data_IF_816894741500
#
_entry.id   IF_816894741500
#
_cell.length_a   1.000
_cell.length_b   1.000
_cell.length_c   1.000
_cell.angle_alpha   90.00
_cell.angle_beta   90.00
_cell.angle_gamma   90.00
#
_symmetry.space_group_name_H-M   'P 1'
#
loop_
_entity.id
_entity.type
_entity.pdbx_description
1 polymer ?
#
# COMPACT_ATOMS: atom_id res chain seq x y z
N UNK A 1 -8.95 23.45 44.27
CA UNK A 1 -7.29 23.01 44.47
C UNK A 1 -7.32 21.48 43.47
N UNK A 2 -7.83 20.72 43.41
CA UNK A 2 -8.26 19.32 43.16
C UNK A 2 -8.62 19.26 41.63
N UNK A 3 -9.76 20.16 41.51
CA UNK A 3 -10.15 20.23 39.85
C UNK A 3 -9.41 20.63 38.84
N UNK A 4 -8.00 21.40 39.25
CA UNK A 4 -6.75 22.18 38.14
C UNK A 4 -5.62 20.29 37.60
N UNK A 5 -5.51 19.64 39.16
CA UNK A 5 -4.70 18.90 38.57
C UNK A 5 -5.29 17.54 37.72
N UNK A 6 -7.18 17.44 37.54
CA UNK A 6 -7.64 16.37 37.16
C UNK A 6 -7.43 16.53 35.41
N UNK A 7 -7.34 17.93 35.16
CA UNK A 7 -7.34 18.27 33.62
C UNK A 7 -6.07 17.93 32.65
N UNK A 8 -4.85 17.64 33.84
CA UNK A 8 -4.00 17.22 33.50
C UNK A 8 -3.43 15.74 33.23
N UNK A 9 -4.46 14.50 32.87
CA UNK A 9 -4.18 13.72 31.84
C UNK A 9 -4.01 14.07 30.68
N UNK A 10 -2.30 14.81 30.89
CA UNK A 10 -1.80 14.87 29.67
C UNK A 10 -1.67 14.47 28.58
N UNK A 11 -2.57 14.66 27.52
CA UNK A 11 -2.49 13.69 26.00
C UNK A 11 -1.34 13.84 25.66
N UNK A 12 -0.46 12.11 25.74
CA UNK A 12 0.52 12.24 25.29
C UNK A 12 0.94 13.05 24.42
N UNK A 13 2.40 13.62 24.08
CA UNK A 13 2.70 14.26 23.35
C UNK A 13 2.42 13.32 21.29
N UNK A 14 1.58 14.47 20.73
CA UNK A 14 1.60 13.34 19.70
C UNK A 14 2.16 14.18 18.36
N UNK A 15 3.17 13.32 17.28
CA UNK A 15 3.33 14.31 16.23
C UNK A 15 2.44 15.49 15.95
N UNK A 16 3.09 16.16 15.25
CA UNK A 16 2.20 17.40 14.77
C UNK A 16 1.52 17.02 13.49
N UNK A 17 1.57 15.95 12.61
CA UNK A 17 0.74 15.30 11.92
C UNK A 17 1.30 13.96 11.36
N UNK A 18 0.51 13.15 10.92
CA UNK A 18 0.98 11.48 10.60
C UNK A 18 2.49 11.76 9.31
N UNK A 19 3.14 10.96 9.71
CA UNK A 19 4.23 10.99 8.62
C UNK A 19 3.75 10.24 7.03
N UNK A 20 4.45 11.31 6.32
CA UNK A 20 4.17 10.92 5.08
C UNK A 20 5.50 10.87 3.75
N UNK A 21 4.99 10.58 3.03
CA UNK A 21 5.61 10.25 1.86
C UNK A 21 6.90 11.62 1.29
N UNK A 22 8.23 11.51 1.49
CA UNK A 22 9.27 12.82 1.81
C UNK A 22 9.40 13.51 3.11
N UNK A 23 8.82 13.25 3.96
CA UNK A 23 9.36 13.15 5.44
C UNK A 23 10.69 12.87 5.50
N UNK A 24 11.47 13.79 6.35
CA UNK A 24 12.49 13.19 7.12
C UNK A 24 12.90 13.26 8.29
N UNK A 25 13.37 11.85 8.22
CA UNK A 25 12.38 11.76 10.20
C UNK A 25 14.04 11.56 10.73
N UNK A 26 14.56 12.12 11.64
CA UNK A 26 15.74 11.11 12.70
C UNK A 26 15.22 10.35 13.81
N UNK A 27 16.69 9.95 14.32
CA UNK A 27 16.56 9.07 15.51
C UNK A 27 18.06 8.90 16.26
N UNK A 28 18.67 8.58 17.03
CA UNK A 28 19.64 8.32 17.57
C UNK A 28 19.97 6.58 17.61
N UNK A 29 20.43 6.61 16.78
CA UNK A 29 21.29 5.24 16.78
C UNK A 29 22.08 3.87 18.33
N UNK A 30 22.13 5.27 19.13
CA UNK A 30 22.74 4.71 20.55
C UNK A 30 22.16 5.31 21.21
N UNK A 31 20.75 5.48 21.62
CA UNK A 31 19.87 6.06 22.79
C UNK A 31 20.65 5.39 24.09
N UNK A 32 20.94 6.49 25.09
CA UNK A 32 21.28 6.00 26.03
C UNK A 32 20.32 5.56 27.37
N UNK A 33 18.95 5.35 26.50
CA UNK A 33 17.65 4.28 27.09
C UNK A 33 18.05 3.61 25.73
N UNK A 34 18.53 1.83 26.84
CA UNK A 34 18.27 1.03 25.65
C UNK A 34 16.78 0.84 25.25
N UNK A 35 15.88 1.36 26.02
CA UNK A 35 14.47 1.29 25.72
C UNK A 35 13.68 2.26 23.96
N UNK A 36 14.68 2.94 24.15
CA UNK A 36 14.52 3.70 22.72
C UNK A 36 14.94 2.96 21.54
N UNK A 37 15.68 1.68 21.53
CA UNK A 37 15.90 1.14 20.67
C UNK A 37 15.92 -0.23 20.86
N UNK A 38 14.82 -1.03 20.39
CA UNK A 38 14.15 -2.21 21.11
C UNK A 38 14.41 -3.31 19.84
N UNK A 39 15.40 -4.51 20.10
CA UNK A 39 14.98 -5.64 19.00
C UNK A 39 13.43 -6.61 19.77
N UNK A 40 13.33 -6.73 18.74
CA UNK A 40 11.33 -7.38 18.82
C UNK A 40 11.08 -8.79 17.59
N UNK A 41 10.65 -9.64 17.97
CA UNK A 41 10.40 -11.06 17.03
C UNK A 41 8.52 -10.12 16.86
N UNK A 42 8.50 -10.27 15.33
CA UNK A 42 7.07 -10.35 14.89
C UNK A 42 6.75 -11.15 14.54
N UNK A 43 5.83 -11.88 15.10
CA UNK A 43 5.22 -13.10 14.59
C UNK A 43 4.52 -12.95 13.38
N UNK A 44 3.56 -13.98 12.36
CA UNK A 44 2.66 -13.90 11.82
C UNK A 44 2.23 -15.25 10.69
N UNK A 45 1.61 -15.06 9.93
CA UNK A 45 1.16 -16.44 9.53
C UNK A 45 0.83 -15.79 7.90
N UNK A 46 1.48 -16.65 6.80
CA UNK A 46 1.45 -16.66 5.18
C UNK A 46 1.90 -17.68 4.56
N UNK A 47 0.60 -18.15 4.11
CA UNK A 47 0.92 -19.26 2.93
C UNK A 47 0.12 -20.46 3.79
N UNK A 48 -0.62 -20.31 5.05
CA UNK A 48 -0.61 -21.39 6.05
C UNK A 48 0.90 -21.90 6.37
N UNK A 49 1.97 -20.76 6.35
CA UNK A 49 2.96 -21.30 7.44
C UNK A 49 3.26 -20.39 8.39
N UNK A 50 3.34 -20.42 9.67
CA UNK A 50 3.99 -19.47 10.43
C UNK A 50 5.29 -18.73 10.24
N UNK A 51 5.59 -17.55 10.63
CA UNK A 51 6.73 -17.06 9.82
C UNK A 51 7.11 -16.44 11.22
N UNK A 52 8.59 -15.76 11.42
CA UNK A 52 8.74 -15.10 12.21
C UNK A 52 10.18 -13.99 11.92
N UNK A 53 10.20 -12.46 11.87
CA UNK A 53 11.17 -12.47 11.90
C UNK A 53 12.04 -11.05 12.95
N UNK A 54 12.91 -10.91 12.96
CA UNK A 54 13.51 -9.84 13.85
C UNK A 54 13.81 -8.41 12.98
N UNK A 55 13.04 -7.16 13.95
CA UNK A 55 12.60 -6.12 13.88
C UNK A 55 13.50 -5.41 15.21
N UNK A 56 14.32 -4.17 14.51
CA UNK A 56 14.56 -2.95 15.40
C UNK A 56 13.56 -1.92 15.58
N UNK A 57 12.62 -1.73 17.10
CA UNK A 57 11.73 -0.93 16.99
C UNK A 57 12.41 0.20 17.77
N UNK A 58 11.98 1.58 17.54
CA UNK A 58 12.29 2.53 17.78
C UNK A 58 11.11 3.91 17.44
N UNK A 59 11.70 5.00 18.42
CA UNK A 59 11.09 6.59 18.05
C UNK A 59 11.75 7.53 17.08
N UNK A 60 10.88 7.89 16.15
CA UNK A 60 12.11 9.07 15.58
C UNK A 60 11.55 10.14 15.43
N UNK A 61 11.87 11.45 15.32
CA UNK A 61 11.78 12.73 15.52
C UNK A 61 11.07 12.89 13.82
N UNK A 62 9.98 13.66 13.48
CA UNK A 62 9.67 14.40 11.86
C UNK A 62 9.99 15.47 12.38
N UNK A 63 11.28 15.34 11.52
CA UNK A 63 11.94 16.92 11.36
C UNK A 63 11.29 18.34 10.45
N UNK A 64 10.93 17.45 9.09
CA UNK A 64 10.20 17.80 8.39
C UNK A 64 8.81 18.78 8.69
N UNK A 65 8.09 17.70 9.62
CA UNK A 65 7.06 18.36 10.21
C UNK A 65 6.50 19.47 11.41
N UNK A 66 8.44 19.33 11.95
CA UNK A 66 8.72 20.20 13.06
C UNK A 66 8.68 19.89 14.46
N UNK A 67 8.52 18.40 14.54
CA UNK A 67 8.33 17.73 15.67
C UNK A 67 9.47 17.74 16.61
N UNK A 68 9.02 18.36 17.73
CA UNK A 68 10.31 18.84 18.94
C UNK A 68 10.81 17.50 19.66
N UNK A 69 10.35 16.60 19.85
CA UNK A 69 10.48 14.75 20.31
C UNK A 69 10.24 13.81 19.21
N UNK A 70 11.16 13.15 19.52
CA UNK A 70 10.70 11.71 18.80
C UNK A 70 9.77 10.86 19.31
N UNK A 71 8.42 11.07 18.58
CA UNK A 71 7.14 10.25 18.40
C UNK A 71 6.65 9.44 17.33
N UNK A 72 7.42 9.37 15.99
CA UNK A 72 6.73 8.55 14.89
C UNK A 72 7.44 7.11 15.34
N UNK A 73 6.73 5.95 15.78
CA UNK A 73 7.23 4.49 15.53
C UNK A 73 7.71 4.21 14.26
N UNK A 74 8.74 3.51 14.03
CA UNK A 74 9.27 2.86 13.40
C UNK A 74 9.95 1.41 13.88
N UNK A 75 9.56 0.71 12.58
CA UNK A 75 10.07 -0.56 12.88
C UNK A 75 11.14 -1.19 11.86
N UNK A 76 12.54 -1.72 11.86
CA UNK A 76 13.34 -1.45 10.36
C UNK A 76 13.94 -3.48 10.94
N UNK A 77 13.27 -4.41 9.92
CA UNK A 77 13.73 -5.72 9.62
C UNK A 77 15.34 -5.32 9.59
N UNK A 78 15.95 -6.19 10.71
CA UNK A 78 16.94 -6.42 11.39
C UNK A 78 18.46 -5.89 10.07
N UNK A 79 18.21 -7.23 8.59
CA UNK A 79 19.01 -6.59 8.68
C UNK A 79 18.97 -5.93 7.35
N UNK A 80 18.22 -4.84 6.85
CA UNK A 80 17.21 -3.65 6.28
C UNK A 80 18.20 -2.88 7.57
N UNK A 81 17.69 -3.31 9.06
CA UNK A 81 18.54 -2.01 9.88
C UNK A 81 20.18 -1.78 9.90
N UNK A 82 20.64 -3.25 9.37
CA UNK A 82 21.87 -3.28 9.65
C UNK A 82 22.46 -2.82 8.40
N UNK A 83 22.19 -3.01 7.24
CA UNK A 83 22.68 -2.52 5.60
C UNK A 83 22.32 -0.77 5.70
N UNK A 84 21.22 -0.36 6.41
CA UNK A 84 21.18 1.30 6.36
C UNK A 84 21.72 2.27 7.62
N UNK A 85 21.79 1.37 8.63
CA UNK A 85 21.88 2.42 10.00
C UNK A 85 23.35 1.83 10.76
N UNK A 86 23.70 0.02 10.23
CA UNK A 86 24.85 -0.04 11.46
C UNK A 86 25.92 0.37 11.50
N UNK A 87 26.29 1.07 10.54
CA UNK A 87 27.42 2.39 10.73
C UNK A 87 27.30 3.20 11.01
N UNK A 88 26.19 3.52 11.74
CA UNK A 88 25.95 5.02 11.98
C UNK A 88 26.24 5.30 13.30
N UNK A 89 26.84 6.11 13.90
CA UNK A 89 26.74 6.66 15.49
C UNK A 89 26.30 7.80 15.39
N UNK A 90 25.34 7.78 16.52
CA UNK A 90 24.68 9.22 17.11
C UNK A 90 23.40 10.19 16.14
N UNK A 91 23.22 10.50 15.63
CA UNK A 91 21.51 11.10 15.22
C UNK A 91 21.36 10.68 13.61
N UNK A 92 21.04 9.59 13.32
CA UNK A 92 20.59 9.31 11.91
C UNK A 92 19.36 10.08 11.13
N UNK A 93 19.52 10.48 10.11
CA UNK A 93 18.04 10.73 9.50
C UNK A 93 18.10 10.02 8.13
N UNK A 94 16.85 9.61 8.26
CA UNK A 94 16.41 9.47 7.13
C UNK A 94 14.93 9.71 6.26
N UNK A 95 14.93 9.99 4.96
CA UNK A 95 13.54 9.89 4.39
C UNK A 95 12.84 8.98 4.41
N UNK A 96 11.37 8.77 4.43
CA UNK A 96 10.05 8.04 4.22
C UNK A 96 10.41 8.01 2.78
N UNK A 97 10.37 6.93 2.24
CA UNK A 97 10.70 6.60 0.82
C UNK A 97 9.60 5.84 0.58
N UNK A 98 9.29 5.11 -1.15
CA UNK A 98 8.17 4.24 -1.58
C UNK A 98 8.68 3.07 -0.97
N UNK A 99 10.04 2.82 -0.31
CA UNK A 99 10.05 1.54 0.02
C UNK A 99 10.26 1.10 1.71
N UNK A 100 8.73 2.18 2.33
CA UNK A 100 8.46 2.00 3.04
C UNK A 100 6.98 1.81 3.29
N UNK A 101 6.52 0.74 4.47
CA UNK A 101 5.63 0.83 4.45
C UNK A 101 4.47 1.72 5.76
N UNK A 102 3.87 1.62 6.12
CA UNK A 102 3.11 2.14 7.38
C UNK A 102 1.31 1.40 7.71
N UNK A 103 1.54 1.53 9.32
CA UNK A 103 0.46 0.98 9.78
C UNK A 103 -0.49 2.45 10.68
N UNK A 104 -1.62 2.44 11.01
CA UNK A 104 -2.10 3.25 11.94
C UNK A 104 -3.25 2.79 12.10
N UNK A 105 -4.24 3.40 13.63
CA UNK A 105 -5.21 3.58 14.07
C UNK A 105 -6.45 3.34 13.17
N UNK A 106 -6.50 4.43 12.42
CA UNK A 106 -7.59 4.97 11.43
C UNK A 106 -7.05 5.55 10.34
N UNK A 107 -8.46 5.92 9.62
CA UNK A 107 -7.81 6.64 8.17
C UNK A 107 -7.37 7.96 8.34
N UNK A 108 -7.68 8.52 9.74
CA UNK A 108 -7.32 10.30 9.57
C UNK A 108 -5.16 10.24 9.95
N UNK A 109 -5.08 8.75 9.52
CA UNK A 109 -3.46 8.71 9.84
C UNK A 109 -3.16 8.79 11.53
N UNK A 110 -4.16 8.73 12.68
CA UNK A 110 -3.36 8.66 13.99
C UNK A 110 -2.53 7.49 13.97
N UNK A 111 -1.74 7.62 14.62
CA UNK A 111 -0.50 6.64 15.21
C UNK A 111 -0.11 5.90 14.42
N UNK A 112 -0.08 6.67 13.26
CA UNK A 112 0.93 6.33 11.96
C UNK A 112 1.87 6.09 12.67
N UNK A 113 2.81 4.49 12.04
CA UNK A 113 3.62 4.66 12.50
C UNK A 113 4.41 3.67 11.01
N UNK A 114 6.05 3.59 11.02
CA UNK A 114 6.74 3.26 9.81
C UNK A 114 7.20 2.07 9.65
N UNK A 115 7.33 0.93 8.76
CA UNK A 115 7.89 0.06 8.58
C UNK A 115 8.97 -0.34 7.34
N UNK A 116 9.84 -0.32 7.67
CA UNK A 116 10.89 -1.06 6.44
C UNK A 116 11.36 -2.65 6.65
N UNK A 117 10.89 -3.31 6.00
CA UNK A 117 10.97 -4.75 5.44
C UNK A 117 11.30 -5.15 4.53
N UNK A 118 11.23 -6.50 4.20
CA UNK A 118 11.10 -7.30 2.57
C UNK A 118 9.45 -7.46 2.52
N UNK A 119 8.81 -6.81 1.39
CA UNK A 119 7.67 -6.56 1.02
C UNK A 119 6.85 -7.76 0.59
N UNK A 120 7.98 -8.87 0.41
CA UNK A 120 7.32 -10.46 -0.19
C UNK A 120 6.67 -10.96 1.42
N UNK A 121 7.47 -9.89 2.79
CA UNK A 121 6.27 -10.50 3.66
C UNK A 121 5.42 -9.54 3.92
N UNK A 122 4.08 -10.49 4.57
CA UNK A 122 3.02 -9.87 4.19
C UNK A 122 2.24 -9.71 5.89
N UNK A 123 3.06 -9.00 6.78
CA UNK A 123 2.75 -9.05 8.47
C UNK A 123 1.37 -7.87 8.43
N UNK A 124 0.24 -8.69 9.25
CA UNK A 124 -0.83 -7.45 9.66
C UNK A 124 -0.08 -6.50 10.62
N UNK A 125 -0.20 -5.33 10.69
CA UNK A 125 -0.15 -4.07 11.31
C UNK A 125 -0.10 -4.30 12.74
N UNK A 126 -1.43 -4.72 12.91
CA UNK A 126 -1.38 -5.62 14.06
C UNK A 126 -0.75 -6.43 15.46
N UNK A 127 0.32 -6.73 14.22
CA UNK A 127 1.23 -7.74 15.09
C UNK A 127 2.59 -6.69 15.20
N UNK A 128 2.75 -5.92 14.83
CA UNK A 128 3.96 -4.65 15.10
C UNK A 128 3.61 -3.91 16.68
N UNK A 129 2.35 -3.72 16.83
CA UNK A 129 1.62 -2.95 17.85
C UNK A 129 1.22 -3.93 19.10
N UNK A 130 1.21 -4.90 18.24
CA UNK A 130 1.00 -6.36 19.86
C UNK A 130 2.25 -6.45 20.26
N UNK A 131 3.73 -7.03 19.19
CA UNK A 131 4.78 -7.38 19.85
C UNK A 131 5.11 -6.40 20.59
N UNK A 132 4.72 -4.73 19.91
CA UNK A 132 5.46 -3.70 21.43
C UNK A 132 5.13 -3.84 22.35
N UNK A 133 3.65 -3.92 23.10
CA UNK A 133 2.96 -3.94 23.97
C UNK A 133 3.76 -5.36 25.16
N UNK A 134 3.65 -6.78 24.19
CA UNK A 134 4.00 -7.60 24.75
C UNK A 134 5.71 -7.41 25.57
N UNK A 135 6.36 -6.97 24.91
CA UNK A 135 7.87 -6.34 25.26
C UNK A 135 7.86 -5.57 26.24
N UNK A 136 7.05 -4.56 26.07
CA UNK A 136 6.88 -3.24 27.43
C UNK A 136 6.30 -3.98 28.64
N UNK A 137 5.07 -5.29 28.20
CA UNK A 137 4.46 -5.19 29.66
C UNK A 137 5.59 -6.73 30.63
N UNK A 138 6.70 -7.04 29.87
CA UNK A 138 7.62 -7.92 30.53
C UNK A 138 8.57 -7.20 30.95
N UNK A 139 8.42 -5.60 30.53
CA UNK A 139 9.54 -4.96 31.49
C UNK A 139 9.00 -4.01 32.34
N UNK A 140 8.40 -4.28 33.32
CA UNK A 140 7.82 -4.05 34.86
C UNK A 140 7.00 -2.55 33.93
N UNK A 141 5.69 -2.86 34.63
CA UNK A 141 4.45 -2.27 34.76
C UNK A 141 4.77 -0.82 35.22
N UNK A 142 5.90 -0.71 36.37
CA UNK A 142 6.00 1.01 36.79
C UNK A 142 6.62 1.31 35.78
N UNK A 143 7.76 1.08 35.06
CA UNK A 143 8.51 2.16 33.99
C UNK A 143 7.65 2.66 33.09
N UNK A 144 6.26 2.12 32.98
CA UNK A 144 5.70 2.50 31.26
C UNK A 144 4.43 3.34 32.16
N UNK A 145 3.95 3.41 33.51
CA UNK A 145 3.64 4.67 34.42
C UNK A 145 4.53 5.50 34.14
N UNK A 146 5.65 5.31 34.50
CA UNK A 146 6.25 6.96 34.49
C UNK A 146 6.63 7.49 33.50
N UNK A 147 6.51 6.87 32.16
CA UNK A 147 6.59 7.52 30.63
C UNK A 147 5.87 7.70 30.11
N UNK A 148 4.27 7.80 30.77
CA UNK A 148 3.18 8.19 29.99
C UNK A 148 2.30 7.08 29.12
N UNK A 149 2.64 5.50 29.56
CA UNK A 149 1.90 4.47 28.57
C UNK A 149 0.95 4.15 29.29
N UNK A 150 0.38 4.93 30.53
CA UNK A 150 -0.46 4.37 31.34
C UNK A 150 -2.07 3.57 30.42
N UNK A 151 -2.56 4.81 29.64
CA UNK A 151 -3.74 5.09 29.29
C UNK A 151 -3.76 3.40 27.72
N UNK A 152 -2.51 3.19 27.59
CA UNK A 152 -2.52 2.02 26.56
C UNK A 152 -2.43 0.42 27.32
N UNK A 153 -1.81 0.50 28.32
CA UNK A 153 -1.98 -0.76 28.92
C UNK A 153 -2.92 -1.13 29.71
N UNK A 154 -4.03 -0.82 30.13
CA UNK A 154 -5.45 -0.83 30.35
C UNK A 154 -7.00 -1.03 29.32
N UNK A 155 -6.30 -0.56 28.01
CA UNK A 155 -7.22 -0.74 26.50
C UNK A 155 -6.51 -1.42 25.46
N UNK A 156 -5.97 -2.31 26.17
CA UNK A 156 -4.89 -3.45 25.13
C UNK A 156 -5.48 -4.42 24.12
N UNK A 157 -7.15 -4.76 24.63
CA UNK A 157 -8.17 -5.30 24.22
C UNK A 157 -8.80 -4.27 23.00
N UNK A 158 -9.62 -3.18 23.42
CA UNK A 158 -9.59 -1.98 22.49
C UNK A 158 -8.59 -1.01 21.16
N UNK A 159 -7.45 -1.84 21.36
CA UNK A 159 -6.22 -1.58 20.83
C UNK A 159 -6.02 -2.80 19.63
N UNK A 160 -6.04 -3.72 20.30
CA UNK A 160 -6.13 -4.65 19.39
C UNK A 160 -7.52 -4.73 18.72
N UNK A 161 -8.45 -4.89 18.36
CA UNK A 161 -9.48 -4.16 17.69
C UNK A 161 -9.47 -3.37 17.13
N UNK A 162 -8.98 -2.13 17.39
CA UNK A 162 -8.80 -0.87 16.31
C UNK A 162 -7.68 -1.25 15.49
N UNK A 163 -7.01 -2.18 15.72
CA UNK A 163 -5.69 -2.53 14.68
C UNK A 163 -5.89 -4.03 13.74
N UNK A 164 -7.09 -4.44 14.08
CA UNK A 164 -7.32 -6.46 13.54
C UNK A 164 -7.63 -6.24 12.38
N UNK A 165 -7.16 -7.07 11.68
CA UNK A 165 -7.22 -7.20 10.24
C UNK A 165 -6.44 -6.56 8.62
N UNK A 166 -5.79 -5.31 9.16
CA UNK A 166 -5.36 -5.01 7.86
C UNK A 166 -4.06 -5.12 8.30
N UNK A 167 -3.72 -5.39 6.39
CA UNK A 167 -2.32 -5.45 6.70
C UNK A 167 -1.32 -4.13 6.60
N UNK A 168 -0.52 -3.82 6.37
CA UNK A 168 0.21 -2.42 6.19
C UNK A 168 0.06 -1.69 4.93
N UNK A 169 0.22 -0.52 5.09
CA UNK A 169 -0.40 0.04 3.82
C UNK A 169 1.01 0.76 3.06
N UNK A 170 0.76 0.30 1.93
CA UNK A 170 2.30 1.55 1.24
C UNK A 170 2.00 2.95 0.61
N UNK A 171 2.88 3.99 1.40
CA UNK A 171 3.06 5.44 0.50
C UNK A 171 2.60 5.58 -0.78
N UNK A 172 2.40 4.66 -1.82
CA UNK A 172 2.08 4.76 -2.89
C UNK A 172 0.48 4.81 -3.15
N UNK A 173 -0.22 5.49 -2.57
CA UNK A 173 -1.64 5.45 -3.09
C UNK A 173 -1.86 7.04 -3.64
N UNK A 174 -1.02 7.61 -4.46
CA UNK A 174 -1.66 8.13 -5.31
C UNK A 174 -2.53 7.74 -6.55
N UNK A 175 -3.82 8.28 -6.16
CA UNK A 175 -5.18 7.67 -7.01
C UNK A 175 -4.65 8.11 -8.65
N UNK A 176 -4.58 7.18 -9.53
CA UNK A 176 -4.54 7.43 -10.31
C UNK A 176 -6.00 8.18 -11.05
N UNK A 177 -5.72 9.39 -12.09
CA UNK A 177 -6.37 10.24 -12.12
C UNK A 177 -6.43 10.83 -13.82
N UNK A 178 -7.51 11.58 -14.38
CA UNK A 178 -7.78 11.93 -15.34
C UNK A 178 -6.61 13.24 -15.88
N UNK A 179 -5.99 13.20 -16.10
CA UNK A 179 -4.37 14.02 -16.78
C UNK A 179 -3.35 12.97 -16.57
N UNK A 180 -3.19 12.29 -15.91
CA UNK A 180 -1.94 11.69 -15.41
C UNK A 180 -1.16 11.24 -16.70
N UNK A 181 -0.03 11.13 -16.75
CA UNK A 181 0.58 10.63 -17.97
C UNK A 181 1.12 9.06 -17.50
N UNK A 182 0.88 8.48 -18.60
CA UNK A 182 1.79 6.95 -18.38
C UNK A 182 3.00 6.30 -19.60
N UNK A 183 3.55 5.42 -18.58
CA UNK A 183 4.86 5.72 -19.75
C UNK A 183 4.68 4.06 -20.39
N UNK A 184 4.45 3.67 -21.01
CA UNK A 184 3.94 2.17 -21.61
C UNK A 184 5.09 1.87 -22.81
N UNK A 185 5.97 0.70 -22.04
CA UNK A 185 6.48 0.01 -22.88
C UNK A 185 6.20 -0.25 -24.66
N UNK A 186 6.79 0.04 -25.21
CA UNK A 186 6.34 -0.08 -27.03
C UNK A 186 6.11 -1.43 -27.38
N UNK A 187 7.14 -2.39 -26.70
CA UNK A 187 7.10 -3.82 -26.88
C UNK A 187 6.52 -4.42 -25.68
N UNK A 188 5.20 -5.72 -26.13
CA UNK A 188 4.69 -6.28 -24.96
C UNK A 188 5.74 -7.23 -24.20
N UNK A 189 5.88 -6.99 -22.82
CA UNK A 189 7.14 -7.89 -21.90
C UNK A 189 6.52 -9.10 -22.24
N UNK A 190 6.33 -10.02 -23.26
CA UNK A 190 5.99 -11.50 -22.93
C UNK A 190 5.97 -12.02 -21.82
N UNK A 191 6.86 -11.50 -20.98
CA UNK A 191 6.95 -12.47 -19.66
C UNK A 191 6.44 -12.29 -18.65
N UNK A 192 5.64 -10.72 -18.41
CA UNK A 192 5.57 -10.13 -17.51
C UNK A 192 3.77 -10.20 -17.40
N UNK A 193 3.15 -10.85 -16.46
CA UNK A 193 1.87 -11.27 -16.28
C UNK A 193 1.13 -12.00 -17.56
N UNK A 194 2.02 -13.17 -18.14
CA UNK A 194 1.09 -13.98 -19.22
C UNK A 194 0.46 -13.48 -19.99
N UNK A 195 1.06 -12.49 -20.93
CA UNK A 195 -0.01 -11.58 -21.65
C UNK A 195 0.02 -12.61 -22.95
N UNK A 196 -0.89 -12.48 -24.14
CA UNK A 196 -2.39 -11.39 -23.33
C UNK A 196 -3.08 -12.66 -22.16
N UNK A 197 -4.12 -11.72 -21.67
CA UNK A 197 -5.11 -11.83 -20.59
C UNK A 197 -6.62 -12.19 -21.74
N UNK A 198 -7.42 -13.46 -21.21
CA UNK A 198 -8.36 -13.41 -21.52
C UNK A 198 -9.25 -13.29 -20.21
N UNK A 199 -9.88 -11.77 -20.84
CA UNK A 199 -10.67 -11.43 -19.67
C UNK A 199 -12.39 -11.72 -20.04
N UNK A 200 -12.92 -12.78 -19.27
CA UNK A 200 -14.35 -13.21 -19.43
C UNK A 200 -15.67 -12.46 -18.54
N UNK A 201 -16.57 -12.57 -19.30
CA UNK A 201 -17.46 -11.58 -18.11
C UNK A 201 -19.12 -12.31 -18.48
N UNK A 202 -20.15 -12.26 -18.45
CA UNK A 202 -21.21 -12.65 -18.10
C UNK A 202 -22.28 -11.62 -18.32
N UNK A 203 -23.16 -11.72 -19.18
CA UNK A 203 -24.37 -11.14 -19.09
C UNK A 203 -25.30 -12.04 -19.13
N UNK A 204 -26.80 -11.65 -18.56
CA UNK A 204 -28.03 -12.38 -18.16
C UNK A 204 -28.01 -13.89 -19.82
N UNK A 205 -27.86 -13.60 -20.70
CA UNK A 205 -28.26 -14.40 -22.11
C UNK A 205 -26.87 -14.81 -22.92
N UNK A 206 -25.70 -14.53 -21.70
CA UNK A 206 -23.98 -14.58 -23.07
C UNK A 206 -23.21 -14.31 -22.39
N UNK A 207 -22.00 -14.74 -22.51
CA UNK A 207 -21.24 -15.01 -21.92
C UNK A 207 -19.72 -14.75 -23.20
N UNK A 208 -19.32 -13.49 -22.32
CA UNK A 208 -18.10 -12.27 -23.88
C UNK A 208 -17.16 -12.75 -22.79
N UNK A 209 -16.01 -12.95 -23.92
CA UNK A 209 -14.28 -12.77 -23.72
C UNK A 209 -13.83 -12.33 -24.79
N UNK A 210 -12.62 -11.74 -24.24
CA UNK A 210 -11.77 -10.68 -24.87
C UNK A 210 -10.06 -11.19 -24.59
N UNK A 211 -9.74 -10.45 -25.01
CA UNK A 211 -8.21 -10.65 -25.05
C UNK A 211 -7.61 -9.41 -24.98
N UNK A 212 -6.71 -8.91 -23.60
CA UNK A 212 -5.93 -7.75 -23.13
C UNK A 212 -4.67 -7.76 -22.79
N UNK A 213 -3.87 -7.29 -22.87
CA UNK A 213 -2.25 -6.85 -22.37
C UNK A 213 -2.51 -5.87 -21.16
N UNK A 214 -1.53 -6.69 -19.76
CA UNK A 214 -1.68 -6.06 -18.83
C UNK A 214 -0.21 -5.64 -18.41
N UNK A 215 -0.20 -4.15 -18.03
CA UNK A 215 1.22 -3.78 -17.81
C UNK A 215 1.16 -3.38 -16.20
N UNK A 216 2.11 -2.99 -15.59
CA UNK A 216 2.34 -2.20 -14.18
C UNK A 216 3.41 -1.39 -15.31
N UNK A 217 3.10 0.06 -15.25
CA UNK A 217 3.83 1.24 -16.00
C UNK A 217 4.08 2.22 -15.18
N UNK A 218 5.17 3.23 -14.94
CA UNK A 218 5.19 4.30 -14.50
C UNK A 218 4.27 5.62 -14.35
N UNK A 219 3.65 6.33 -13.62
CA UNK A 219 2.62 7.03 -13.18
C UNK A 219 3.96 8.43 -13.69
N UNK A 220 4.38 9.11 -14.66
CA UNK A 220 5.29 10.03 -15.05
C UNK A 220 4.68 11.18 -14.00
N UNK A 221 3.26 11.56 -14.25
CA UNK A 221 3.00 13.13 -13.30
C UNK A 221 2.98 12.13 -12.12
N UNK A 222 2.52 11.24 -11.39
CA UNK A 222 2.63 11.01 -9.90
C UNK A 222 4.00 10.57 -9.37
N UNK A 223 4.99 11.10 -9.92
CA UNK A 223 6.52 11.18 -9.53
C UNK A 223 6.96 9.32 -9.81
N UNK A 224 6.27 8.52 -10.87
CA UNK A 224 7.01 7.35 -11.32
C UNK A 224 6.10 6.19 -10.45
N UNK A 225 5.14 6.55 -9.88
CA UNK A 225 4.41 5.69 -9.15
C UNK A 225 3.97 4.74 -10.24
N UNK A 226 3.60 3.29 -9.87
CA UNK A 226 3.23 2.08 -10.54
C UNK A 226 1.53 2.08 -10.64
N UNK A 227 1.13 1.95 -11.78
CA UNK A 227 -0.33 1.84 -12.38
C UNK A 227 -0.05 0.68 -13.08
N UNK A 228 -1.71 -0.15 -12.74
CA UNK A 228 -2.25 -1.24 -13.34
C UNK A 228 -2.89 -0.49 -14.94
N UNK A 229 -1.87 -1.33 -16.18
CA UNK A 229 -2.71 -0.83 -17.69
C UNK A 229 -3.38 -1.81 -18.22
N UNK A 230 -4.38 -1.58 -18.73
CA UNK A 230 -4.97 -2.29 -19.71
C UNK A 230 -5.23 -2.07 -20.45
N UNK A 231 -5.01 -2.95 -21.97
CA UNK A 231 -4.98 -2.20 -23.28
C UNK A 231 -5.75 -3.86 -24.06
N UNK A 232 -6.63 -3.86 -24.69
CA UNK A 232 -7.66 -4.58 -25.69
C UNK A 232 -6.42 -5.10 -26.95
N UNK A 233 -6.10 -6.77 -26.61
CA UNK A 233 -5.04 -6.90 -27.18
C UNK A 233 -4.92 -6.14 -29.16
N UNK A 234 -6.50 -6.18 -29.77
CA UNK A 234 -6.28 -5.37 -31.09
C UNK A 234 -6.17 -4.66 -31.27
N UNK A 235 -5.95 -3.43 -30.09
CA UNK A 235 -5.75 -1.94 -30.15
C UNK A 235 -4.27 -2.09 -30.03
N UNK A 236 -3.77 -3.12 -29.88
CA UNK A 236 -2.33 -3.10 -29.60
C UNK A 236 -1.68 -3.85 -30.52
N UNK A 237 -2.45 -4.62 -31.16
CA UNK A 237 -1.53 -5.91 -32.21
C UNK A 237 -1.80 -5.16 -33.59
N UNK A 238 -2.86 -4.15 -34.30
CA UNK A 238 -2.98 -3.61 -35.27
C UNK A 238 -2.08 -2.91 -35.49
N UNK A 239 -1.49 -3.13 -36.90
CA UNK A 239 -0.12 -1.88 -37.30
C UNK A 239 -0.32 -0.20 -37.46
N UNK A 240 -0.74 0.08 -36.39
CA UNK A 240 -0.96 1.44 -36.66
C UNK A 240 -2.12 2.02 -37.16
N UNK A 241 -2.54 1.26 -38.46
CA UNK A 241 -3.45 1.10 -38.98
C UNK A 241 -5.30 1.57 -38.81
N UNK A 242 -5.01 0.53 -37.35
CA UNK A 242 -6.28 1.07 -36.43
C UNK A 242 -6.25 2.30 -36.02
N UNK A 243 -7.63 3.08 -35.61
CA UNK A 243 -7.76 4.42 -35.11
C UNK A 243 -8.26 4.20 -33.51
N UNK A 244 -7.62 3.11 -33.16
CA UNK A 244 -7.78 2.75 -31.70
C UNK A 244 -6.74 2.22 -31.63
N UNK A 245 -5.76 1.82 -32.33
CA UNK A 245 -4.02 1.37 -32.11
C UNK A 245 -3.60 2.62 -31.13
N UNK A 246 -2.84 2.23 -29.81
CA UNK A 246 -2.17 2.80 -28.57
C UNK A 246 -1.34 4.54 -29.51
N UNK A 247 -1.00 4.17 -30.81
CA UNK A 247 0.08 5.07 -31.37
C UNK A 247 -1.07 5.77 -31.79
N UNK A 248 -2.35 6.27 -31.77
CA UNK A 248 -3.37 7.00 -32.02
C UNK A 248 -3.78 8.07 -31.02
N UNK A 249 -3.06 7.95 -29.72
CA UNK A 249 -3.34 8.31 -28.75
C UNK A 249 -2.04 8.68 -27.51
N UNK A 250 -0.89 7.91 -28.36
CA UNK A 250 0.39 8.68 -27.93
C UNK A 250 1.42 8.68 -28.19
N UNK A 251 2.77 9.44 -28.22
CA UNK A 251 4.01 9.67 -29.27
C UNK A 251 4.74 8.71 -28.60
N UNK A 252 6.04 8.06 -29.03
CA UNK A 252 6.82 7.62 -28.64
C UNK A 252 7.80 8.75 -27.88
N UNK A 253 8.52 8.23 -26.41
CA UNK A 253 9.41 8.70 -26.19
C UNK A 253 10.83 8.49 -26.45
N UNK A 254 11.88 9.71 -26.01
CA UNK A 254 13.43 9.29 -26.31
C UNK A 254 13.52 7.60 -26.36
N UNK A 255 13.11 6.73 -25.99
CA UNK A 255 13.68 5.38 -25.16
C UNK A 255 12.62 4.66 -26.19
N UNK A 256 11.74 5.25 -27.14
CA UNK A 256 10.41 4.39 -27.76
C UNK A 256 9.29 4.05 -27.27
N UNK A 257 9.42 4.59 -25.83
CA UNK A 257 8.28 3.94 -25.06
C UNK A 257 6.93 4.87 -25.49
N UNK A 258 5.61 4.35 -25.11
CA UNK A 258 4.28 5.26 -25.38
C UNK A 258 4.22 6.26 -24.25
N UNK A 259 3.89 7.65 -24.76
CA UNK A 259 3.64 8.65 -23.12
C UNK A 259 1.86 8.92 -23.25
N UNK A 260 1.46 8.17 -23.15
CA UNK A 260 -0.16 7.81 -22.88
C UNK A 260 -0.33 9.08 -21.72
N UNK A 261 -1.46 9.91 -21.94
CA UNK A 261 -2.36 10.99 -21.19
C UNK A 261 -3.71 10.14 -20.78
N UNK A 262 -3.88 10.18 -19.71
CA UNK A 262 -5.34 9.37 -19.60
C UNK A 262 -6.66 10.47 -19.61
N UNK A 263 -7.36 10.14 -20.46
CA UNK A 263 -8.48 11.05 -21.23
C UNK A 263 -9.94 10.65 -20.84
N UNK A 264 -10.78 10.99 -21.35
CA UNK A 264 -11.94 10.31 -21.65
C UNK A 264 -12.14 9.27 -22.10
N UNK A 265 -10.95 8.72 -22.81
CA UNK A 265 -11.33 7.19 -23.52
C UNK A 265 -10.83 6.61 -22.67
N UNK A 266 -10.61 6.48 -21.45
CA UNK A 266 -10.34 5.65 -20.76
C UNK A 266 -11.23 5.45 -19.89
N UNK A 267 -11.45 4.00 -19.24
CA UNK A 267 -11.82 3.78 -18.03
C UNK A 267 -11.15 3.22 -16.99
N UNK A 268 -11.68 3.30 -15.57
CA UNK A 268 -11.03 2.58 -14.57
C UNK A 268 -11.56 1.82 -13.63
N UNK A 269 -10.99 0.71 -12.77
CA UNK A 269 -11.39 0.50 -11.74
C UNK A 269 -11.06 0.42 -10.76
N UNK A 270 -11.09 0.37 -9.22
CA UNK A 270 -10.66 0.33 -7.93
C UNK A 270 -10.97 -0.70 -7.00
N UNK A 271 -10.30 -0.96 -6.27
CA UNK A 271 -10.24 -1.41 -5.07
C UNK A 271 -11.45 -1.20 -4.27
N UNK A 272 -11.73 -0.11 -3.90
CA UNK A 272 -12.86 0.55 -3.19
C UNK A 272 -13.15 2.14 -3.50
N UNK A 273 -14.36 2.67 -3.16
CA UNK A 273 -14.80 4.12 -3.60
C UNK A 273 -14.07 5.06 -2.92
N UNK A 274 -12.20 5.11 -2.75
CA UNK A 274 -11.30 5.77 -2.29
C UNK A 274 -10.68 6.29 -3.42
N UNK A 275 -10.57 5.04 -4.47
CA UNK A 275 -9.48 5.13 -5.49
C UNK A 275 -8.32 4.51 -5.11
N UNK A 276 -8.34 3.77 -4.27
CA UNK A 276 -7.59 3.04 -3.89
C UNK A 276 -7.28 1.30 -5.01
N UNK A 277 -5.71 1.37 -5.11
CA UNK A 277 -5.40 0.58 -6.41
C UNK A 277 -6.11 0.46 -7.52
N UNK A 278 -6.41 1.91 -8.06
CA UNK A 278 -6.76 2.53 -8.95
C UNK A 278 -6.27 1.66 -10.06
N UNK A 279 -6.75 1.29 -11.36
CA UNK A 279 -5.92 0.74 -12.25
C UNK A 279 -6.96 1.19 -13.63
N UNK A 280 -5.95 1.65 -15.01
CA UNK A 280 -6.78 1.84 -16.32
C UNK A 280 -6.69 0.98 -17.32
N UNK A 281 -8.03 1.32 -17.99
CA UNK A 281 -7.89 0.17 -19.02
C UNK A 281 -8.48 1.04 -20.55
N UNK A 282 -7.86 1.05 -21.59
CA UNK A 282 -8.38 1.63 -23.17
C UNK A 282 -8.51 0.72 -23.67
N UNK A 283 -10.00 0.35 -24.10
CA UNK A 283 -10.52 -0.74 -24.37
C UNK A 283 -12.57 -0.02 -25.27
N UNK A 284 -12.65 -1.00 -25.81
CA UNK A 284 -13.99 -0.50 -26.19
C UNK A 284 -15.04 -0.28 -25.31
N UNK A 285 -15.34 0.56 -25.47
CA UNK A 285 -16.03 1.26 -24.01
C UNK A 285 -17.68 0.36 -24.41
N UNK A 286 -18.21 0.00 -25.23
CA UNK A 286 -19.58 -0.66 -25.84
C UNK A 286 -19.64 -2.04 -24.69
N UNK A 287 -18.74 -2.55 -24.90
CA UNK A 287 -18.01 -4.18 -24.32
C UNK A 287 -18.32 -4.15 -22.67
N UNK A 288 -18.71 -3.03 -22.38
CA UNK A 288 -19.05 -2.98 -20.65
C UNK A 288 -18.06 -4.21 -19.62
N UNK A 289 -16.80 -4.85 -19.78
CA UNK A 289 -16.89 -5.65 -18.91
C UNK A 289 -16.90 -4.89 -17.43
N UNK A 290 -17.41 -5.87 -16.52
CA UNK A 290 -17.78 -5.31 -14.90
C UNK A 290 -16.12 -4.84 -14.23
N UNK A 291 -15.90 -4.60 -13.30
CA UNK A 291 -14.39 -4.20 -13.01
C UNK A 291 -13.88 -5.29 -12.15
N UNK A 292 -14.42 -6.51 -11.61
CA UNK A 292 -13.97 -7.70 -10.95
C UNK A 292 -13.39 -8.46 -12.51
N UNK A 293 -13.59 -8.93 -13.17
CA UNK A 293 -13.12 -9.23 -14.30
C UNK A 293 -11.42 -9.27 -14.50
N UNK A 294 -11.44 -8.05 -14.38
CA UNK A 294 -9.88 -7.58 -14.48
C UNK A 294 -9.16 -7.71 -13.80
N UNK A 295 -9.74 -7.77 -12.14
CA UNK A 295 -9.17 -8.07 -11.38
C UNK A 295 -8.32 -9.91 -11.04
N UNK A 296 -9.59 -10.38 -11.13
CA UNK A 296 -9.63 -12.31 -11.46
C UNK A 296 -8.43 -11.83 -12.29
N UNK A 297 -8.53 -12.02 -13.74
CA UNK A 297 -7.24 -11.87 -14.46
C UNK A 297 -5.92 -11.54 -14.34
N UNK A 298 -6.02 -11.27 -12.99
CA UNK A 298 -4.35 -10.86 -12.61
C UNK A 298 -4.39 -11.66 -10.88
N UNK A 299 -5.41 -11.99 -10.83
CA UNK A 299 -5.27 -13.29 -9.78
C UNK A 299 -4.81 -14.39 -10.07
N UNK A 300 -5.51 -14.65 -11.39
CA UNK A 300 -5.18 -15.98 -12.12
C UNK A 300 -3.86 -16.34 -13.00
N UNK A 301 -2.97 -15.62 -12.62
CA UNK A 301 -1.70 -15.06 -12.78
C UNK A 301 -0.92 -16.23 -11.78
N UNK A 302 -0.17 -16.87 -12.42
CA UNK A 302 0.69 -17.82 -11.38
C UNK A 302 2.13 -17.10 -10.99
N UNK A 303 2.19 -16.20 -10.67
CA UNK A 303 3.52 -15.27 -10.41
C UNK A 303 3.18 -15.16 -9.04
N UNK A 304 3.25 -15.82 -7.85
CA UNK A 304 3.24 -15.62 -6.33
C UNK A 304 3.96 -14.04 -5.62
N UNK A 305 2.67 -13.42 -5.34
CA UNK A 305 3.31 -11.84 -4.66
C UNK A 305 2.95 -11.01 -5.52
N UNK A 306 2.03 -10.94 -6.99
CA UNK A 306 2.05 -9.87 -8.19
C UNK A 306 0.91 -9.30 -7.16
N UNK A 307 -0.37 -10.15 -7.70
CA UNK A 307 -1.66 -9.10 -6.58
C UNK A 307 -1.73 -8.74 -5.22
N UNK A 308 -0.89 -9.45 -3.87
CA UNK A 308 -0.46 -8.80 -3.34
C UNK A 308 -0.14 -7.64 -3.33
N UNK A 309 1.25 -7.17 -3.93
CA UNK A 309 1.46 -6.21 -4.39
C UNK A 309 0.86 -5.12 -4.49
N UNK A 310 0.06 -5.36 -5.79
CA UNK A 310 -0.80 -4.25 -6.83
C UNK A 310 -1.78 -4.18 -5.43
N UNK A 311 -2.46 -4.92 -5.52
CA UNK A 311 -3.95 -4.58 -4.86
C UNK A 311 -4.41 -5.02 -3.21
N UNK A 312 -2.74 -5.43 -2.85
CA UNK A 312 -3.14 -5.33 -1.42
C UNK A 312 -3.60 -7.35 -1.04
N UNK A 313 -3.23 -8.23 -0.23
CA UNK A 313 -4.05 -9.36 -0.06
C UNK A 313 -5.01 -9.06 0.73
N UNK A 314 -5.60 -7.90 0.93
CA UNK A 314 -6.93 -7.93 1.22
C UNK A 314 -8.14 -7.86 0.29
N UNK A 315 -7.16 -7.29 -1.23
CA UNK A 315 -7.95 -7.20 -2.11
C UNK A 315 -8.14 -8.86 -2.73
N UNK A 316 -7.68 -9.99 -2.71
CA UNK A 316 -7.20 -11.26 -3.00
C UNK A 316 -8.36 -11.72 -2.18
N UNK A 317 -8.75 -11.80 -1.08
CA UNK A 317 -9.79 -11.95 0.04
C UNK A 317 -11.00 -11.30 -0.18
N UNK A 318 -10.95 -9.90 -0.49
CA UNK A 318 -12.34 -9.49 -0.50
C UNK A 318 -12.48 -9.75 -2.29
N UNK A 319 -11.65 -9.92 -2.91
CA UNK A 319 -12.24 -10.53 -4.31
C UNK A 319 -13.02 -11.74 -4.53
N UNK A 320 -12.17 -12.62 -3.86
CA UNK A 320 -13.20 -14.10 -3.39
C UNK A 320 -14.54 -13.70 -2.63
N UNK A 321 -14.36 -13.36 -1.58
CA UNK A 321 -16.12 -12.56 -0.95
C UNK A 321 -16.49 -11.82 -1.52
N UNK A 322 -15.87 -11.09 -2.54
CA UNK A 322 -16.85 -9.75 -3.53
C UNK A 322 -17.05 -10.41 -4.92
N UNK A 323 -16.05 -11.34 -5.24
CA UNK A 323 -17.14 -12.39 -6.49
C UNK A 323 -18.19 -13.51 -5.94
N UNK A 324 -18.28 -13.94 -4.82
CA UNK A 324 -19.10 -14.85 -4.11
C UNK A 324 -20.29 -13.97 -3.55
N UNK A 325 -19.98 -12.56 -3.26
CA UNK A 325 -21.06 -11.38 -2.49
C UNK A 325 -21.79 -10.82 -4.03
N UNK A 326 -21.06 -10.25 -5.47
CA UNK A 326 -21.96 -9.55 -6.35
C UNK A 326 -22.33 -10.94 -7.14
N UNK A 327 -22.24 -12.39 -7.13
CA UNK A 327 -22.90 -13.26 -7.94
C UNK A 327 -24.45 -13.42 -7.26
N UNK A 328 -24.73 -12.86 -6.03
CA UNK A 328 -26.02 -12.92 -4.61
C UNK A 328 -26.69 -11.49 -4.99
N UNK A 329 -25.68 -10.78 -4.76
CA UNK A 329 -26.55 -9.39 -4.93
C UNK A 329 -26.33 -8.39 -5.85
N UNK A 330 -26.33 -9.10 -7.56
CA UNK A 330 -26.69 -8.31 -8.83
C UNK A 330 -27.35 -6.62 -8.33
N UNK A 331 -25.90 -5.96 -8.11
CA UNK A 331 -25.82 -4.44 -8.60
C UNK A 331 -24.70 -4.66 -9.27
N UNK A 332 -24.91 -3.75 -10.98
CA UNK A 332 -23.62 -4.25 -11.85
C UNK A 332 -22.85 -2.61 -11.72
N UNK A 333 -22.02 -3.02 -11.13
CA UNK A 333 -20.99 -2.00 -11.01
C UNK A 333 -19.93 -2.02 -12.45
N UNK A 334 -20.33 -1.52 -12.77
CA UNK A 334 -19.22 -1.32 -14.40
C UNK A 334 -18.27 -0.19 -14.09
N UNK A 335 -17.04 -0.32 -15.07
CA UNK A 335 -16.05 0.68 -15.24
C UNK A 335 -16.53 2.08 -15.09
N UNK A 336 -15.78 2.78 -14.34
CA UNK A 336 -15.98 4.16 -14.65
C UNK A 336 -15.48 5.13 -15.49
N UNK A 337 -15.62 6.51 -16.15
CA UNK A 337 -15.15 6.89 -17.13
C UNK A 337 -14.32 8.57 -16.45
N UNK A 338 -13.15 8.43 -16.73
CA UNK A 338 -12.52 9.40 -16.36
C UNK A 338 -13.19 10.96 -17.06
N UNK A 339 -13.65 11.91 -15.72
CA UNK A 339 -14.03 13.07 -16.28
C UNK A 339 -13.11 14.28 -16.77
#
# INVERSE_FOLDING_TARGET
MDAFLSSLAKQAPKSARPAVLGDVLSFDTHPVIPEDLLECYVDWEQDFNSRSDKYIAFKAQNVTAGDLKPMVRVFVQSDFYAQRFGDKSGIATFPVTPEWQYGQLNKTGAGRFLVLHDKANTPFQSRFVATLFTQLGSVLHDALCARGYVPIADSLEDIEDEYFGEYLYSFNTVVTQGGDALIIPSAPIQYWFQNPKTITWTHPFSTEHEEYYGFMVPNETQKGQDVMFFIQKEWWDTDNISENHISKIAKKNANGDYRVVIGPKFQYGQADKTGKNRWVVYHDEDRKPPQHCFVKSISETPIDGVVGAIFGPQAESALEDTARSLEDLLGYDGLDTFT
#
